data_IF_664680471799
#
_entry.id   IF_664680471799
#
_cell.length_a   1.000
_cell.length_b   1.000
_cell.length_c   1.000
_cell.angle_alpha   90.00
_cell.angle_beta   90.00
_cell.angle_gamma   90.00
#
_symmetry.space_group_name_H-M   'P 1'
#
loop_
_entity.id
_entity.type
_entity.pdbx_description
1 polymer ?
#
# COMPACT_ATOMS: atom_id res chain seq x y z
N UNK A 1 47.89 18.53 -23.73
CA UNK A 1 45.94 19.60 -23.41
C UNK A 1 45.33 19.95 -24.56
N UNK A 2 44.83 19.25 -25.08
CA UNK A 2 43.17 18.62 -24.16
C UNK A 2 42.81 17.38 -25.89
N UNK A 3 42.28 16.55 -24.87
CA UNK A 3 42.39 14.95 -25.70
C UNK A 3 41.04 14.97 -24.69
N UNK A 4 40.66 15.58 -24.09
CA UNK A 4 38.75 14.92 -23.63
C UNK A 4 37.53 15.37 -23.15
N UNK A 5 37.06 16.17 -24.51
CA UNK A 5 35.52 16.36 -24.19
C UNK A 5 34.85 15.73 -25.97
N UNK A 6 35.02 14.60 -25.98
CA UNK A 6 33.60 14.20 -26.92
C UNK A 6 33.26 12.47 -26.70
N UNK A 7 34.20 12.09 -25.54
CA UNK A 7 33.37 10.90 -24.73
C UNK A 7 32.27 10.73 -24.14
N UNK A 8 32.38 11.84 -23.17
CA UNK A 8 31.00 12.16 -22.39
C UNK A 8 29.36 12.65 -23.18
N UNK A 9 29.28 12.68 -24.63
CA UNK A 9 28.22 13.20 -25.49
C UNK A 9 28.19 11.68 -26.56
N UNK A 10 28.73 10.45 -25.97
CA UNK A 10 27.95 8.95 -26.44
C UNK A 10 26.29 9.05 -26.02
N UNK A 11 25.43 9.47 -26.83
CA UNK A 11 24.24 9.23 -26.98
C UNK A 11 24.02 7.76 -26.69
N UNK A 12 23.41 7.50 -25.55
CA UNK A 12 23.21 6.10 -24.69
C UNK A 12 21.94 6.34 -26.09
N UNK A 13 21.88 5.54 -27.05
CA UNK A 13 20.72 5.01 -27.47
C UNK A 13 19.54 4.29 -26.51
N UNK A 14 18.80 5.03 -25.38
CA UNK A 14 18.04 5.01 -24.62
C UNK A 14 16.76 3.88 -25.84
N UNK A 15 17.07 2.57 -25.65
CA UNK A 15 16.43 1.81 -26.59
C UNK A 15 14.78 2.41 -26.25
N UNK A 16 14.19 2.54 -27.61
CA UNK A 16 12.91 3.22 -27.36
C UNK A 16 11.86 2.27 -26.88
N UNK A 17 11.41 1.84 -25.92
CA UNK A 17 10.74 1.00 -25.13
C UNK A 17 10.83 -0.68 -25.77
N UNK A 18 10.72 -1.18 -24.40
CA UNK A 18 10.50 -2.11 -24.43
C UNK A 18 11.95 -3.57 -24.40
N UNK A 19 13.07 -2.90 -23.95
CA UNK A 19 13.65 -4.23 -23.25
C UNK A 19 14.00 -4.06 -21.63
N UNK A 20 13.74 -5.23 -21.33
CA UNK A 20 14.80 -5.25 -20.07
C UNK A 20 15.52 -6.23 -19.96
N UNK A 21 16.72 -6.11 -18.86
CA UNK A 21 17.53 -7.10 -18.48
C UNK A 21 16.70 -8.58 -17.60
N UNK A 22 17.04 -9.44 -17.86
CA UNK A 22 17.36 -10.96 -17.41
C UNK A 22 18.04 -10.70 -15.58
N UNK A 23 17.73 -11.79 -15.06
CA UNK A 23 18.74 -11.98 -13.71
C UNK A 23 19.95 -12.22 -13.95
N UNK A 24 20.52 -13.00 -15.45
CA UNK A 24 21.70 -13.09 -16.10
C UNK A 24 22.27 -11.99 -16.11
N UNK A 25 21.62 -11.40 -16.74
CA UNK A 25 22.06 -10.09 -17.21
C UNK A 25 22.15 -9.68 -18.34
N UNK A 26 21.25 -10.93 -19.48
CA UNK A 26 20.66 -10.72 -21.36
C UNK A 26 19.81 -9.60 -21.21
N UNK A 27 19.60 -9.03 -22.46
CA UNK A 27 18.63 -7.86 -22.78
C UNK A 27 17.62 -9.28 -23.25
N UNK A 28 16.24 -8.61 -22.49
CA UNK A 28 15.07 -9.33 -23.00
C UNK A 28 14.18 -8.39 -24.05
N UNK A 29 13.58 -8.86 -25.01
CA UNK A 29 12.75 -7.54 -25.94
C UNK A 29 11.50 -8.44 -26.19
N UNK A 30 11.09 -9.87 -26.06
CA UNK A 30 9.99 -10.13 -26.32
C UNK A 30 8.99 -9.70 -25.13
N UNK A 31 8.08 -9.43 -25.56
CA UNK A 31 7.22 -9.22 -24.57
C UNK A 31 5.89 -10.01 -23.24
N UNK A 32 6.35 -11.61 -23.30
CA UNK A 32 6.24 -12.96 -22.82
C UNK A 32 7.28 -12.48 -21.33
N UNK A 33 8.76 -12.54 -22.18
CA UNK A 33 9.86 -12.15 -21.53
C UNK A 33 9.90 -11.01 -20.33
N UNK A 34 9.79 -10.37 -20.85
CA UNK A 34 9.32 -8.97 -20.04
C UNK A 34 8.93 -8.75 -18.96
N UNK A 35 7.33 -9.76 -19.38
CA UNK A 35 6.35 -9.68 -18.60
C UNK A 35 6.34 -10.99 -17.11
N UNK A 36 7.37 -12.35 -18.25
CA UNK A 36 7.77 -12.68 -16.50
C UNK A 36 8.86 -12.37 -15.93
N UNK A 37 9.69 -11.45 -16.05
CA UNK A 37 10.99 -11.32 -15.32
C UNK A 37 10.58 -10.01 -14.57
N UNK A 38 9.18 -9.52 -15.10
CA UNK A 38 8.24 -8.25 -14.13
C UNK A 38 8.03 -8.72 -12.98
N UNK A 39 7.57 -10.13 -12.97
CA UNK A 39 6.70 -10.67 -12.21
C UNK A 39 7.42 -11.73 -11.45
N UNK A 40 8.73 -12.17 -11.73
CA UNK A 40 9.84 -12.53 -11.27
C UNK A 40 10.72 -11.64 -9.87
N UNK A 41 10.70 -10.41 -10.44
CA UNK A 41 11.13 -9.14 -9.84
C UNK A 41 10.43 -8.48 -8.86
N UNK A 42 8.73 -8.74 -9.33
CA UNK A 42 7.76 -8.22 -8.28
C UNK A 42 8.04 -8.95 -7.02
N UNK A 43 7.42 -10.81 -7.28
CA UNK A 43 7.88 -11.50 -6.08
C UNK A 43 8.66 -11.66 -5.53
N UNK A 44 10.40 -11.57 -6.04
CA UNK A 44 11.14 -11.89 -5.14
C UNK A 44 12.01 -10.30 -4.70
N UNK A 45 11.16 -9.32 -5.12
CA UNK A 45 11.59 -7.80 -4.42
C UNK A 45 10.06 -7.69 -3.12
N UNK A 46 8.76 -8.22 -2.97
CA UNK A 46 7.89 -8.49 -2.06
C UNK A 46 7.50 -9.86 -1.27
N UNK A 47 8.66 -10.94 -1.77
CA UNK A 47 8.94 -12.07 -0.92
C UNK A 47 8.77 -11.63 0.23
N UNK A 48 8.22 -11.85 1.56
CA UNK A 48 8.64 -12.42 2.88
C UNK A 48 8.27 -13.17 3.96
N UNK A 49 9.02 -13.54 3.91
CA UNK A 49 8.71 -14.89 4.59
C UNK A 49 7.67 -14.69 6.03
N UNK A 50 7.76 -13.68 6.39
CA UNK A 50 6.72 -13.29 7.16
C UNK A 50 5.08 -13.41 7.37
N UNK A 51 4.95 -13.22 6.03
CA UNK A 51 3.39 -13.41 5.73
C UNK A 51 2.93 -14.47 5.80
N UNK A 52 3.94 -15.62 5.75
CA UNK A 52 3.30 -17.06 5.93
C UNK A 52 2.88 -17.58 7.33
N UNK A 53 3.57 -16.62 8.03
CA UNK A 53 3.23 -16.84 9.52
C UNK A 53 2.68 -15.75 10.43
N UNK A 54 1.89 -14.82 9.73
CA UNK A 54 1.14 -13.70 9.94
C UNK A 54 -0.45 -14.64 10.14
N UNK A 55 -0.37 -15.52 11.60
CA UNK A 55 -1.93 -15.75 12.00
C UNK A 55 -1.83 -14.41 12.42
N UNK A 56 -3.76 -13.85 11.91
CA UNK A 56 -4.44 -13.03 12.05
C UNK A 56 -4.23 -12.86 13.43
N UNK A 57 -3.60 -11.73 13.63
CA UNK A 57 -3.64 -11.51 15.32
C UNK A 57 -4.62 -10.73 15.51
N UNK A 58 -5.63 -11.64 16.99
CA UNK A 58 -6.77 -11.98 17.41
C UNK A 58 -6.32 -11.01 18.23
N UNK A 59 -6.28 -9.49 17.93
CA UNK A 59 -6.39 -7.88 19.27
C UNK A 59 -7.34 -8.09 19.73
N UNK A 60 -7.15 -7.33 20.82
CA UNK A 60 -8.35 -7.43 21.84
C UNK A 60 -9.38 -6.49 21.52
N UNK A 61 -10.82 -6.76 21.64
CA UNK A 61 -11.53 -5.87 20.67
C UNK A 61 -11.43 -4.26 21.04
N UNK A 62 -11.93 -3.93 20.21
CA UNK A 62 -11.72 -1.95 20.04
C UNK A 62 -12.54 -1.65 21.23
N UNK A 63 -11.97 -1.13 22.42
CA UNK A 63 -13.01 -0.35 23.41
C UNK A 63 -13.97 0.67 22.96
N UNK A 64 -14.90 1.31 23.85
CA UNK A 64 -15.53 2.67 23.64
C UNK A 64 -15.01 3.67 23.93
N UNK A 65 -13.71 3.77 24.93
CA UNK A 65 -12.80 4.69 25.59
C UNK A 65 -12.13 5.29 24.16
N UNK A 66 -11.52 3.80 23.57
CA UNK A 66 -10.36 4.53 23.25
C UNK A 66 -11.14 5.25 21.43
N UNK A 67 -12.58 4.63 20.79
CA UNK A 67 -13.25 5.37 19.59
C UNK A 67 -13.46 6.65 20.60
N UNK A 68 -14.14 6.87 21.20
CA UNK A 68 -14.32 8.26 22.51
C UNK A 68 -13.08 9.14 22.27
N UNK A 69 -11.99 8.52 22.67
CA UNK A 69 -10.74 9.70 22.86
C UNK A 69 -10.23 9.87 21.37
N UNK A 70 -10.76 9.15 20.33
CA UNK A 70 -9.94 9.35 18.89
C UNK A 70 -11.31 10.32 18.33
N UNK A 71 -12.49 10.41 18.61
CA UNK A 71 -13.14 11.06 17.58
C UNK A 71 -12.90 12.76 18.16
N UNK A 72 -12.59 12.81 19.82
CA UNK A 72 -12.36 14.11 20.40
C UNK A 72 -10.95 14.42 19.77
N UNK A 73 -9.95 13.64 19.93
CA UNK A 73 -8.58 14.33 19.47
C UNK A 73 -8.51 14.51 18.25
N UNK A 74 -9.46 14.52 17.28
CA UNK A 74 -9.25 14.43 15.75
C UNK A 74 -9.99 16.19 15.65
N UNK A 75 -8.63 16.71 14.67
CA UNK A 75 -8.87 18.45 14.54
C UNK A 75 -10.20 18.29 13.95
N UNK A 76 -11.09 19.75 13.64
CA UNK A 76 -11.84 19.91 13.11
C UNK A 76 -11.27 20.78 11.46
N UNK A 77 -12.13 20.67 10.59
CA UNK A 77 -11.73 21.25 9.04
C UNK A 77 -11.01 20.56 8.38
N UNK A 78 -10.92 19.28 8.71
CA UNK A 78 -10.46 17.74 7.79
C UNK A 78 -11.31 17.83 6.29
N UNK A 79 -10.31 17.81 5.30
CA UNK A 79 -11.19 17.14 4.23
C UNK A 79 -12.24 15.90 4.46
N UNK A 80 -13.45 15.95 4.26
CA UNK A 80 -14.06 14.49 3.94
C UNK A 80 -13.41 13.34 3.21
N UNK A 81 -13.29 12.47 3.75
CA UNK A 81 -12.79 11.36 3.09
C UNK A 81 -13.27 10.54 1.55
N UNK A 82 -13.40 9.64 0.89
CA UNK A 82 -14.34 9.19 -0.26
C UNK A 82 -15.62 8.72 -0.27
N UNK A 83 -15.59 8.37 1.26
CA UNK A 83 -16.90 8.54 1.74
C UNK A 83 -17.99 10.04 2.12
N UNK A 84 -17.23 10.78 1.98
CA UNK A 84 -17.81 12.23 2.82
C UNK A 84 -18.35 12.28 3.85
N UNK A 85 -18.12 11.79 4.48
CA UNK A 85 -18.08 11.88 6.08
C UNK A 85 -17.12 12.41 6.61
N UNK A 86 -17.32 13.77 6.89
CA UNK A 86 -16.54 15.02 8.23
C UNK A 86 -16.47 14.41 9.41
N UNK A 87 -15.18 14.55 10.02
CA UNK A 87 -14.96 14.31 11.52
C UNK A 87 -16.21 15.13 12.73
N UNK A 88 -16.74 16.21 12.28
CA UNK A 88 -18.13 17.09 13.02
C UNK A 88 -19.02 16.33 12.72
N UNK A 89 -19.71 15.39 12.09
CA UNK A 89 -20.40 15.02 11.66
C UNK A 89 -20.83 13.33 12.81
N UNK A 90 -19.15 13.17 13.01
CA UNK A 90 -18.95 11.60 13.57
C UNK A 90 -19.13 11.95 15.37
N UNK A 91 -18.62 13.49 15.81
CA UNK A 91 -19.05 14.29 16.88
C UNK A 91 -19.93 14.62 17.16
N UNK A 92 -21.10 15.13 16.20
CA UNK A 92 -22.31 15.17 16.75
C UNK A 92 -23.02 14.75 16.85
N UNK A 93 -23.08 13.53 16.53
CA UNK A 93 -23.65 11.87 16.32
C UNK A 93 -23.72 11.95 18.59
N UNK A 94 -22.18 11.86 19.09
CA UNK A 94 -22.34 12.00 20.69
C UNK A 94 -22.20 10.57 20.75
N UNK A 95 -22.61 9.97 21.91
CA UNK A 95 -22.56 8.61 22.42
C UNK A 95 -23.50 7.88 21.68
N UNK A 96 -24.12 7.71 20.92
CA UNK A 96 -24.65 7.15 19.77
C UNK A 96 -23.86 6.66 18.76
N UNK A 97 -23.17 7.68 18.46
CA UNK A 97 -22.07 7.43 17.07
C UNK A 97 -20.97 6.38 17.71
N UNK A 98 -20.39 7.20 18.84
CA UNK A 98 -19.42 5.86 19.35
C UNK A 98 -19.91 4.49 19.46
N UNK A 99 -20.88 4.45 19.93
CA UNK A 99 -21.41 3.00 20.06
C UNK A 99 -21.56 2.46 18.59
N UNK A 100 -22.12 2.95 17.59
CA UNK A 100 -22.28 2.48 16.22
C UNK A 100 -20.81 1.95 15.76
N UNK A 101 -19.92 3.25 15.97
CA UNK A 101 -18.73 3.06 15.55
C UNK A 101 -17.94 1.84 16.05
N UNK A 102 -18.05 1.59 17.55
CA UNK A 102 -17.33 0.68 18.25
C UNK A 102 -17.56 -0.77 18.04
N UNK A 103 -19.52 -0.61 17.13
CA UNK A 103 -19.95 -2.23 16.67
C UNK A 103 -19.12 -2.39 15.53
N UNK A 104 -19.11 -1.47 14.64
CA UNK A 104 -18.88 -1.46 13.17
C UNK A 104 -17.44 -2.07 12.72
N UNK A 105 -16.86 -1.33 13.66
CA UNK A 105 -15.30 -1.43 13.86
C UNK A 105 -14.87 -2.89 14.13
N UNK A 106 -15.07 -3.16 15.44
CA UNK A 106 -14.91 -4.70 16.27
C UNK A 106 -15.66 -5.62 15.20
N UNK A 107 -17.11 -5.12 13.94
CA UNK A 107 -16.88 -6.30 13.27
C UNK A 107 -16.26 -6.42 12.04
N UNK A 108 -15.79 -5.00 11.65
CA UNK A 108 -14.78 -5.60 10.66
C UNK A 108 -13.11 -6.06 10.95
N UNK A 109 -12.66 -6.01 11.85
CA UNK A 109 -11.90 -6.88 12.62
C UNK A 109 -11.98 -8.22 12.48
N UNK A 110 -13.20 -8.75 13.11
CA UNK A 110 -13.50 -10.23 13.56
C UNK A 110 -13.78 -10.51 11.78
N UNK A 111 -14.13 -9.53 10.77
CA UNK A 111 -14.86 -10.43 8.98
C UNK A 111 -13.89 -10.03 8.60
N UNK A 112 -12.26 -9.22 8.66
CA UNK A 112 -11.41 -9.05 7.83
C UNK A 112 -10.27 -10.20 8.20
N UNK A 113 -11.19 -11.55 7.81
CA UNK A 113 -9.87 -12.04 6.80
C UNK A 113 -9.17 -11.94 6.12
N UNK A 114 -7.79 -11.73 6.18
CA UNK A 114 -6.94 -10.78 5.31
C UNK A 114 -7.28 -11.32 3.81
N UNK A 115 -7.16 -10.00 3.09
CA UNK A 115 -7.62 -10.59 1.77
C UNK A 115 -7.18 -12.02 0.95
N UNK A 116 -7.25 -12.99 0.44
CA UNK A 116 -7.02 -13.95 0.02
C UNK A 116 -6.32 -13.29 -1.32
N UNK A 117 -5.13 -13.31 -1.40
CA UNK A 117 -4.73 -12.24 -2.37
C UNK A 117 -4.96 -13.62 -3.05
N UNK A 118 -4.84 -13.77 -4.50
CA UNK A 118 -4.53 -14.75 -5.65
C UNK A 118 -3.54 -15.32 -6.38
#
# INVERSE_FOLDING_TARGET
MHQKINDIASKKRTAQGGCIKSKGGKILMETSDILERWSEYIQELFYDERYETQKPIEGPPILKAEVEKTINDMKNGKAAGPDQIAIELLQALGNWGIDQLTKLLNRIMTQAVSPKTC
#
